data_IF_877559954423
#
_entry.id   IF_877559954423
#
_cell.length_a   1.000
_cell.length_b   1.000
_cell.length_c   1.000
_cell.angle_alpha   90.00
_cell.angle_beta   90.00
_cell.angle_gamma   90.00
#
_symmetry.space_group_name_H-M   'P 1'
#
loop_
_entity.id
_entity.type
_entity.pdbx_description
1 polymer ?
#
# COMPACT_ATOMS: atom_id res chain seq x y z
N UNK A 1 3.44 15.14 8.83
CA UNK A 1 3.42 13.98 7.82
C UNK A 1 4.53 12.63 8.48
N UNK A 2 4.36 11.50 9.17
CA UNK A 2 5.35 10.27 9.58
C UNK A 2 5.79 9.69 8.12
N UNK A 3 7.08 9.07 8.48
CA UNK A 3 7.31 7.80 7.14
C UNK A 3 8.22 6.75 8.18
N UNK A 4 7.61 5.64 7.39
CA UNK A 4 7.87 4.54 7.52
C UNK A 4 8.39 3.35 6.46
N UNK A 5 9.91 3.19 6.93
CA UNK A 5 10.81 3.00 5.48
C UNK A 5 10.93 1.06 6.02
N UNK A 6 11.28 0.59 4.99
CA UNK A 6 11.52 -1.00 4.99
C UNK A 6 10.65 -1.87 5.60
N UNK A 7 8.98 -1.29 5.57
CA UNK A 7 8.01 -2.32 6.04
C UNK A 7 7.76 -3.40 4.76
N UNK A 8 7.04 -4.28 5.53
CA UNK A 8 6.87 -5.91 5.34
C UNK A 8 5.53 -5.31 4.53
N UNK A 9 5.29 -5.44 3.43
CA UNK A 9 3.93 -5.70 2.50
C UNK A 9 3.50 -7.06 1.92
N UNK A 10 2.76 -7.67 2.35
CA UNK A 10 2.34 -8.99 1.57
C UNK A 10 1.12 -8.92 0.82
N UNK A 11 1.26 -9.60 -0.78
CA UNK A 11 0.33 -9.14 -1.69
C UNK A 11 -0.35 -11.02 -1.77
N UNK A 12 -1.74 -10.14 -1.48
CA UNK A 12 -2.68 -11.53 -1.89
C UNK A 12 -3.23 -11.19 -3.61
N UNK A 13 -3.20 -12.21 -3.99
CA UNK A 13 -3.87 -12.61 -5.56
C UNK A 13 -5.03 -13.01 -5.48
N UNK A 14 -5.78 -12.38 -6.35
CA UNK A 14 -7.05 -13.72 -6.20
C UNK A 14 -7.17 -14.50 -7.25
N UNK A 15 -5.80 -14.90 -8.13
CA UNK A 15 -6.08 -16.07 -9.31
C UNK A 15 -4.81 -17.01 -9.38
N UNK A 16 -4.34 -16.41 -8.59
CA UNK A 16 -2.52 -17.37 -8.34
C UNK A 16 -2.64 -17.98 -6.70
N UNK A 17 -1.47 -19.12 -6.55
CA UNK A 17 -1.02 -19.17 -5.59
C UNK A 17 -0.77 -17.61 -4.56
N UNK A 18 -0.90 -17.95 -3.29
CA UNK A 18 -1.65 -16.30 -2.47
C UNK A 18 -0.52 -16.62 -1.66
N UNK A 19 0.78 -15.64 -2.22
CA UNK A 19 1.55 -14.74 -0.89
C UNK A 19 2.94 -14.37 -1.56
N UNK A 20 3.23 -13.32 -2.01
CA UNK A 20 4.64 -12.39 -2.17
C UNK A 20 4.68 -11.02 -0.94
N UNK A 21 5.53 -11.48 -0.47
CA UNK A 21 6.01 -10.32 0.50
C UNK A 21 7.14 -9.41 -0.03
N UNK A 22 7.15 -8.18 -0.10
CA UNK A 22 7.79 -7.01 -0.61
C UNK A 22 8.35 -6.32 0.13
N UNK A 23 9.22 -5.16 0.36
CA UNK A 23 9.29 -4.45 1.20
C UNK A 23 8.99 -2.97 0.45
N UNK A 24 9.04 -1.96 1.45
CA UNK A 24 7.39 -0.94 0.97
C UNK A 24 8.14 0.31 2.07
N UNK A 25 7.94 1.00 1.40
CA UNK A 25 7.93 2.60 2.47
C UNK A 25 6.89 3.13 2.11
N UNK A 26 6.05 3.92 3.49
CA UNK A 26 4.96 4.35 3.33
C UNK A 26 4.90 6.01 4.57
N UNK A 27 4.92 6.60 3.76
CA UNK A 27 4.53 8.01 4.13
C UNK A 27 2.92 8.22 4.67
N UNK A 28 2.58 8.76 5.96
CA UNK A 28 1.41 8.72 6.04
C UNK A 28 0.73 10.54 7.04
N UNK A 29 -0.06 11.03 6.73
CA UNK A 29 -0.25 12.39 7.88
C UNK A 29 -1.15 13.39 6.68
N UNK A 30 -1.78 14.31 7.17
CA UNK A 30 -2.29 15.34 6.52
C UNK A 30 -3.39 15.05 5.77
N UNK A 31 -4.07 14.36 5.94
CA UNK A 31 -4.90 13.78 5.57
C UNK A 31 -4.61 12.70 3.97
N UNK A 32 -3.36 12.37 3.89
CA UNK A 32 -2.54 11.97 2.71
C UNK A 32 -1.78 10.55 2.93
N UNK A 33 -1.45 9.87 1.68
CA UNK A 33 -1.00 8.23 1.93
C UNK A 33 -0.10 8.15 1.02
N UNK A 34 1.26 7.97 1.23
CA UNK A 34 2.42 7.57 0.11
C UNK A 34 2.38 5.98 0.40
N UNK A 35 2.37 5.28 -1.04
CA UNK A 35 3.35 3.86 -0.79
C UNK A 35 3.98 3.81 -1.78
N UNK A 36 5.53 2.94 -1.72
CA UNK A 36 5.91 2.84 -2.93
C UNK A 36 6.85 1.93 -2.63
N UNK A 37 6.90 0.81 -3.26
CA UNK A 37 7.61 -0.15 -3.15
C UNK A 37 8.63 -0.71 -4.96
N UNK A 38 9.40 -1.11 -4.72
CA UNK A 38 10.21 -1.83 -6.57
C UNK A 38 9.74 -3.04 -6.61
N UNK A 39 9.64 -3.01 -7.97
CA UNK A 39 9.13 -3.99 -9.01
C UNK A 39 9.94 -4.32 -10.12
N UNK A 40 9.67 -5.48 -10.71
CA UNK A 40 10.57 -5.44 -11.75
C UNK A 40 10.82 -5.02 -12.62
N UNK A 41 9.85 -3.97 -13.17
CA UNK A 41 9.00 -2.92 -13.81
C UNK A 41 9.98 -1.13 -13.20
N UNK A 42 10.49 -1.17 -12.28
CA UNK A 42 11.26 0.04 -11.76
C UNK A 42 10.06 0.53 -9.78
N UNK A 43 10.60 0.92 -9.63
CA UNK A 43 9.52 1.69 -8.35
C UNK A 43 8.15 2.02 -8.71
N UNK A 44 7.08 1.85 -8.32
CA UNK A 44 5.99 1.51 -8.20
C UNK A 44 5.58 3.04 -7.35
N UNK A 45 4.55 3.90 -7.31
CA UNK A 45 4.22 4.82 -6.64
C UNK A 45 2.66 4.93 -6.41
N UNK A 46 2.07 5.01 -5.30
CA UNK A 46 0.80 5.14 -5.24
C UNK A 46 1.14 6.46 -4.18
N UNK A 47 -0.15 7.35 -4.38
CA UNK A 47 -0.94 8.43 -4.04
C UNK A 47 -2.14 8.26 -3.33
N UNK A 48 -2.89 8.47 -2.51
CA UNK A 48 -3.76 9.18 -1.94
C UNK A 48 -4.12 9.50 -0.88
N UNK A 49 -5.72 10.15 -1.24
CA UNK A 49 -6.40 11.27 0.30
C UNK A 49 -7.17 10.06 0.95
N UNK A 50 -7.47 10.81 2.08
CA UNK A 50 -7.83 10.44 3.02
C UNK A 50 -9.92 10.46 2.62
N UNK A 51 -10.68 9.77 2.61
CA UNK A 51 -12.17 9.55 2.20
C UNK A 51 -13.08 9.76 3.77
N UNK A 52 -12.72 9.03 4.48
CA UNK A 52 -13.14 8.78 5.90
C UNK A 52 -11.86 8.92 6.98
N UNK A 53 -12.25 8.69 8.34
CA UNK A 53 -11.22 8.82 9.36
C UNK A 53 -10.41 7.09 9.23
N UNK A 54 -9.68 7.24 9.01
CA UNK A 54 -8.55 6.00 8.50
C UNK A 54 -8.59 5.37 7.22
N UNK A 55 -9.21 5.79 5.95
CA UNK A 55 -9.85 5.12 5.39
C UNK A 55 -9.01 6.19 3.88
N UNK A 56 -8.61 5.26 2.92
CA UNK A 56 -7.43 6.21 2.22
C UNK A 56 -8.03 5.53 0.54
N UNK A 57 -7.75 6.39 -0.44
CA UNK A 57 -8.15 5.92 -1.79
C UNK A 57 -6.94 6.52 -2.70
N UNK A 58 -6.22 5.49 -3.30
CA UNK A 58 -4.98 5.93 -3.70
C UNK A 58 -4.98 5.11 -5.47
N UNK A 59 -3.76 6.16 -5.91
CA UNK A 59 -4.19 5.75 -7.65
C UNK A 59 -2.48 5.99 -7.82
N UNK A 60 -1.71 5.08 -8.75
CA UNK A 60 -0.31 5.39 -9.19
C UNK A 60 -0.57 6.57 -10.24
N UNK A 61 0.36 7.57 -10.43
CA UNK A 61 0.39 8.26 -11.55
C UNK A 61 1.24 7.77 -12.82
N UNK A 62 2.43 6.49 -12.93
CA UNK A 62 3.34 7.01 -13.89
C UNK A 62 2.92 5.74 -14.56
N UNK A 63 3.97 4.14 -13.47
CA UNK A 63 4.08 2.93 -14.34
C UNK A 63 3.22 2.16 -14.96
N UNK A 64 2.05 2.28 -13.99
CA UNK A 64 0.48 1.46 -14.09
C UNK A 64 -0.54 2.02 -14.18
N UNK A 65 -1.20 1.75 -14.85
CA UNK A 65 -2.92 1.76 -13.95
C UNK A 65 -3.29 1.88 -12.93
N UNK A 66 -2.98 1.75 -11.61
CA UNK A 66 -3.22 1.18 -10.56
C UNK A 66 -3.98 1.98 -9.45
N UNK A 67 -4.82 1.60 -9.12
CA UNK A 67 -6.07 1.94 -8.18
C UNK A 67 -5.76 1.12 -6.75
N UNK A 68 -6.14 1.51 -5.14
CA UNK A 68 -6.12 0.98 -4.15
C UNK A 68 -7.21 1.50 -3.47
N UNK A 69 -7.16 1.00 -2.80
CA UNK A 69 -7.98 0.85 -1.02
C UNK A 69 -6.89 0.98 0.19
N UNK A 70 -6.47 1.75 1.27
CA UNK A 70 -6.25 1.59 2.06
C UNK A 70 -6.61 1.88 3.76
N UNK A 71 -7.13 1.06 4.70
CA UNK A 71 -7.55 1.47 5.92
C UNK A 71 -6.81 1.37 7.13
N UNK A 72 -6.49 1.95 7.83
CA UNK A 72 -6.10 2.53 9.32
C UNK A 72 -7.17 2.33 10.18
N UNK A 73 -6.72 1.53 11.45
CA UNK A 73 -7.21 1.93 13.02
C UNK A 73 -6.30 2.83 13.75
N UNK A 74 -7.38 4.13 14.40
CA UNK A 74 -6.39 4.71 15.39
C UNK A 74 -5.57 3.60 16.19
N UNK A 75 -3.93 3.78 16.25
CA UNK A 75 -2.84 3.60 17.18
C UNK A 75 -2.33 2.46 16.54
N UNK A 76 -3.06 1.88 15.34
CA UNK A 76 -2.71 0.79 14.51
C UNK A 76 -1.39 0.74 13.98
N UNK A 77 -0.67 -0.13 13.60
CA UNK A 77 1.04 -0.15 13.00
C UNK A 77 0.18 -0.72 11.53
N UNK A 78 -1.03 -1.36 11.76
CA UNK A 78 -1.23 -2.05 10.32
C UNK A 78 -1.92 -1.68 9.21
N UNK A 79 -1.61 -1.49 7.86
CA UNK A 79 -2.70 -0.96 6.90
C UNK A 79 -3.00 -2.02 6.21
N UNK A 80 -4.32 -1.82 5.89
CA UNK A 80 -4.83 -3.23 4.70
C UNK A 80 -5.83 -2.75 4.08
N UNK A 81 -5.91 -3.46 2.84
CA UNK A 81 -6.82 -3.16 1.70
C UNK A 81 -6.74 -3.86 0.25
N UNK A 82 -7.52 -3.37 -0.75
CA UNK A 82 -7.28 -3.77 -1.76
C UNK A 82 -7.21 -2.76 -2.90
N UNK A 83 -6.13 -4.11 -4.18
CA UNK A 83 -5.59 -2.69 -5.18
C UNK A 83 -5.80 -3.76 -6.45
N UNK A 84 -5.82 -3.00 -7.69
CA UNK A 84 -6.21 -3.00 -8.85
C UNK A 84 -5.17 -2.61 -10.14
N UNK A 85 -4.66 -3.54 -10.73
CA UNK A 85 -3.35 -3.40 -11.69
C UNK A 85 -3.69 -3.85 -12.95
N UNK A 86 -4.03 -3.07 -14.17
CA UNK A 86 -4.10 -4.00 -15.23
C UNK A 86 -4.85 -5.40 -15.57
N UNK A 87 -5.90 -5.13 -14.61
CA UNK A 87 -6.88 -6.34 -14.73
C UNK A 87 -6.23 -7.63 -13.85
N UNK A 88 -5.33 -7.49 -13.27
CA UNK A 88 -5.29 -8.27 -11.88
C UNK A 88 -5.77 -7.53 -10.58
N UNK A 89 -6.12 -8.06 -9.27
CA UNK A 89 -6.54 -7.65 -8.27
C UNK A 89 -6.23 -8.16 -6.67
N UNK A 90 -5.94 -7.40 -6.04
CA UNK A 90 -5.70 -8.21 -4.77
C UNK A 90 -5.38 -7.90 -3.27
N UNK A 91 -5.28 -7.99 -2.30
CA UNK A 91 -5.23 -7.66 -1.00
C UNK A 91 -3.87 -7.06 -0.58
N UNK A 92 -3.46 -6.13 0.00
CA UNK A 92 -2.38 -5.49 0.71
C UNK A 92 -2.91 -6.27 2.08
N UNK A 93 -1.77 -6.01 2.44
CA UNK A 93 -1.30 -6.23 4.06
C UNK A 93 -0.16 -5.43 4.09
N UNK A 94 0.10 -4.17 5.05
CA UNK A 94 1.15 -3.88 5.83
C UNK A 94 1.50 -3.67 6.84
N UNK A 95 2.86 -3.98 7.73
CA UNK A 95 3.09 -3.78 8.83
C UNK A 95 3.83 -2.35 9.10
N UNK A 96 4.04 -1.34 9.93
CA UNK A 96 4.31 -0.34 9.73
C UNK A 96 5.55 -0.73 10.87
N UNK A 97 5.46 -1.50 11.85
CA UNK A 97 6.63 -1.92 12.72
C UNK A 97 7.77 -1.93 12.32
N UNK A 98 8.99 -1.39 12.79
CA UNK A 98 9.95 -1.46 12.33
C UNK A 98 10.51 -2.85 13.02
N UNK A 99 11.19 -3.77 12.10
CA UNK A 99 12.23 -4.72 12.16
C UNK A 99 12.60 -4.26 13.60
N UNK A 100 12.91 -4.89 14.46
CA UNK A 100 14.01 -4.52 16.13
C UNK A 100 15.17 -5.80 16.11
#
# INVERSE_FOLDING_TARGET
MALYENCDMTVFFSDEEPMAVYRCDVRIGDGTIVVSYDSENGTVVYRGNEVAPGHFKLSTLDVVKGRATLHCFEQSTRLEGTWQEDGARGMWYIDLSEED
#
